data_IF_472484607226
#
_entry.id   IF_472484607226
#
_cell.length_a   1.000
_cell.length_b   1.000
_cell.length_c   1.000
_cell.angle_alpha   90.00
_cell.angle_beta   90.00
_cell.angle_gamma   90.00
#
_symmetry.space_group_name_H-M   'P 1'
#
loop_
_entity.id
_entity.type
_entity.pdbx_description
1 polymer ?
#
# COMPACT_ATOMS: atom_id res chain seq x y z
N UNK A 1 -13.52 -1.19 10.28
CA UNK A 1 -12.99 -1.98 9.07
C UNK A 1 -11.60 -1.17 8.70
N UNK A 2 -10.47 -2.05 8.33
CA UNK A 2 -9.34 -0.99 8.17
C UNK A 2 -9.38 -0.80 7.05
N UNK A 3 -9.67 0.75 7.09
CA UNK A 3 -9.68 1.81 6.35
C UNK A 3 -8.57 1.71 5.04
N UNK A 4 -7.17 1.35 5.22
CA UNK A 4 -6.15 1.55 4.53
C UNK A 4 -6.02 -0.29 3.63
N UNK A 5 -5.22 -0.10 2.54
CA UNK A 5 -4.80 -1.22 1.69
C UNK A 5 -3.90 -0.89 1.01
N UNK A 6 -2.55 -2.50 1.37
CA UNK A 6 -1.71 -2.01 0.49
C UNK A 6 -1.68 -3.25 -0.29
N UNK A 7 -0.98 -3.05 -1.73
CA UNK A 7 -0.84 -4.24 -2.86
C UNK A 7 0.28 -4.01 -3.27
N UNK A 8 0.89 -5.06 -3.05
CA UNK A 8 2.18 -5.22 -3.93
C UNK A 8 2.23 -5.89 -5.60
N UNK A 9 3.02 -4.92 -5.82
CA UNK A 9 3.27 -5.11 -7.74
C UNK A 9 4.30 -5.89 -8.04
N UNK A 10 3.67 -6.29 -9.43
CA UNK A 10 5.25 -7.35 -10.05
C UNK A 10 5.91 -6.55 -10.94
N UNK A 11 6.96 -6.52 -11.31
CA UNK A 11 8.00 -6.26 -12.25
C UNK A 11 7.31 -5.37 -13.53
N UNK A 12 6.11 -5.83 -13.75
CA UNK A 12 5.23 -5.38 -14.90
C UNK A 12 4.10 -4.50 -14.17
N UNK A 13 4.31 -4.09 -13.18
CA UNK A 13 3.34 -3.00 -12.03
C UNK A 13 1.81 -3.61 -11.81
N UNK A 14 1.61 -4.79 -12.16
CA UNK A 14 0.30 -5.33 -11.71
C UNK A 14 0.07 -5.77 -10.59
N UNK A 15 -0.97 -5.81 -9.84
CA UNK A 15 -1.15 -6.59 -8.36
C UNK A 15 -0.87 -7.96 -8.66
N UNK A 16 0.26 -7.97 -7.75
CA UNK A 16 0.60 -9.39 -7.53
C UNK A 16 0.09 -10.36 -6.28
N UNK A 17 -0.57 -9.61 -5.44
CA UNK A 17 -0.78 -10.30 -3.94
C UNK A 17 -2.41 -9.21 -3.88
N UNK A 18 -3.06 -10.35 -2.84
CA UNK A 18 -4.37 -9.91 -2.40
C UNK A 18 -3.28 -8.49 -1.28
N UNK A 19 -4.68 -7.55 -1.20
CA UNK A 19 -4.22 -6.57 0.22
C UNK A 19 -4.31 -6.63 1.31
N UNK A 20 -3.20 -6.25 1.50
CA UNK A 20 -2.72 -6.09 3.23
C UNK A 20 -3.28 -5.04 4.08
N UNK A 21 -4.28 -5.40 4.69
CA UNK A 21 -5.02 -4.67 5.50
C UNK A 21 -4.35 -3.77 6.79
N UNK A 22 -4.82 -2.48 7.13
CA UNK A 22 -4.24 -2.36 8.40
C UNK A 22 -4.98 -0.81 8.66
N UNK A 23 -4.77 -0.53 9.88
CA UNK A 23 -5.36 1.04 10.44
C UNK A 23 -4.09 1.59 10.19
N UNK A 24 -4.42 3.11 10.23
CA UNK A 24 -3.49 4.31 9.96
C UNK A 24 -4.13 5.56 11.02
N UNK A 25 -3.93 6.63 11.25
CA UNK A 25 -4.42 7.57 12.04
C UNK A 25 -4.51 8.40 10.97
N UNK A 26 -3.68 8.51 9.75
CA UNK A 26 -3.58 9.55 8.79
C UNK A 26 -2.59 8.87 7.29
N UNK A 27 -3.11 9.35 6.47
CA UNK A 27 -2.28 9.29 5.38
C UNK A 27 -0.70 8.76 5.39
N UNK A 28 -0.07 10.13 6.17
CA UNK A 28 1.64 10.03 6.85
C UNK A 28 1.55 8.75 7.47
N UNK A 29 1.12 8.32 7.79
CA UNK A 29 1.56 7.30 9.23
C UNK A 29 1.13 5.96 8.30
N UNK A 30 0.25 6.14 7.35
CA UNK A 30 -0.05 5.55 6.40
C UNK A 30 0.94 4.78 5.36
N UNK A 31 1.55 5.65 4.81
CA UNK A 31 2.79 5.78 4.00
C UNK A 31 4.00 5.33 4.86
N UNK A 32 4.50 5.39 5.93
CA UNK A 32 5.61 4.82 6.53
C UNK A 32 5.06 3.49 6.83
N UNK A 33 4.13 2.67 7.14
CA UNK A 33 3.67 1.61 7.50
C UNK A 33 3.88 0.90 6.27
N UNK A 34 3.20 1.81 5.25
CA UNK A 34 3.43 0.97 3.64
C UNK A 34 4.82 0.70 2.50
N UNK A 35 5.78 1.58 3.14
CA UNK A 35 7.15 1.98 3.06
C UNK A 35 8.01 0.80 3.71
N UNK A 36 7.49 0.52 5.12
CA UNK A 36 8.48 -0.05 5.29
C UNK A 36 7.86 -2.29 5.26
N UNK A 37 6.65 -1.88 4.98
CA UNK A 37 5.81 -3.32 4.37
C UNK A 37 6.34 -3.65 3.16
N UNK A 38 6.48 -2.90 2.36
CA UNK A 38 7.02 -2.82 0.90
C UNK A 38 8.42 -3.52 0.35
N UNK A 39 9.09 -3.48 1.62
CA UNK A 39 10.48 -3.36 1.49
C UNK A 39 11.06 -2.58 -0.05
N UNK A 40 11.53 -3.44 -0.48
CA UNK A 40 12.41 -3.21 -1.66
C UNK A 40 11.06 -3.38 -2.89
N UNK A 41 10.37 -3.97 -3.16
CA UNK A 41 9.43 -3.31 -4.17
C UNK A 41 8.38 -2.30 -4.33
N UNK A 42 7.77 -3.12 -5.46
CA UNK A 42 6.54 -1.64 -5.63
C UNK A 42 5.18 -1.66 -5.15
N UNK A 43 4.53 -0.95 -4.63
CA UNK A 43 3.81 -0.95 -3.72
C UNK A 43 2.53 0.11 -4.35
N UNK A 44 1.19 -0.23 -4.28
CA UNK A 44 0.08 0.27 -3.54
C UNK A 44 -0.87 0.78 -2.93
N UNK A 45 -0.41 2.13 -1.86
CA UNK A 45 -1.27 2.44 -0.90
C UNK A 45 -2.76 2.64 -0.85
N UNK A 46 -3.79 2.54 -0.62
CA UNK A 46 -5.19 2.52 -0.83
C UNK A 46 -6.01 3.16 0.41
N UNK A 47 -6.82 4.01 0.86
CA UNK A 47 -7.87 4.22 1.90
C UNK A 47 -9.09 3.93 0.98
N UNK A 48 -9.97 3.10 1.70
CA UNK A 48 -11.22 2.57 0.98
C UNK A 48 -11.02 2.02 -0.70
N UNK A 49 -11.43 3.52 -1.34
CA UNK A 49 -11.59 3.63 -3.21
C UNK A 49 -10.48 4.46 -3.50
N UNK A 50 -9.63 5.45 -2.58
CA UNK A 50 -8.85 6.27 -3.16
C UNK A 50 -7.69 5.57 -3.22
N UNK A 51 -7.04 5.98 -3.90
CA UNK A 51 -5.51 5.68 -4.30
C UNK A 51 -4.65 7.13 -3.80
N UNK A 52 -4.30 6.41 -2.34
CA UNK A 52 -3.29 7.59 -1.88
C UNK A 52 -1.63 7.60 -2.45
N UNK A 53 -1.31 6.32 -2.56
CA UNK A 53 0.14 6.41 -2.70
C UNK A 53 0.75 5.03 -3.93
N UNK A 54 1.37 5.31 -4.98
CA UNK A 54 1.86 4.57 -5.64
C UNK A 54 3.33 4.52 -5.34
N UNK A 55 4.28 3.58 -4.54
CA UNK A 55 5.36 3.36 -4.18
C UNK A 55 5.88 2.45 -4.78
N UNK A 56 7.35 3.32 -5.35
CA UNK A 56 8.32 2.67 -6.51
C UNK A 56 9.47 2.27 -5.90
N UNK A 57 9.95 1.19 -5.92
CA UNK A 57 10.99 0.66 -5.67
C UNK A 57 12.34 0.86 -5.77
#
# INVERSE_FOLDING_TARGET
MPEYKLYRLDGAGQIASAPEYFDALDDDAALAVAQQRRGTGSAELWQGGRLVQRLRG
#
